data_IF_491180224902
#
_entry.id   IF_491180224902
#
_cell.length_a   1.000
_cell.length_b   1.000
_cell.length_c   1.000
_cell.angle_alpha   90.00
_cell.angle_beta   90.00
_cell.angle_gamma   90.00
#
_symmetry.space_group_name_H-M   'P 1'
#
loop_
_entity.id
_entity.type
_entity.pdbx_description
1 polymer ?
#
# COMPACT_ATOMS: atom_id res chain seq x y z
N UNK A 1 5.61 -13.21 25.61
CA UNK A 1 5.49 -13.10 24.85
C UNK A 1 5.86 -13.56 23.80
N UNK A 2 5.73 -13.40 23.31
CA UNK A 2 5.36 -13.18 22.24
C UNK A 2 5.87 -12.98 21.63
N UNK A 3 6.66 -12.19 21.68
CA UNK A 3 7.03 -11.60 20.87
C UNK A 3 8.16 -12.38 19.83
N UNK A 4 7.72 -13.18 20.01
CA UNK A 4 8.52 -14.21 18.79
C UNK A 4 7.85 -14.14 17.52
N UNK A 5 6.60 -13.35 17.99
CA UNK A 5 6.33 -13.36 16.50
C UNK A 5 6.37 -11.96 16.24
N UNK A 6 7.24 -11.51 15.09
CA UNK A 6 7.55 -10.18 14.58
C UNK A 6 6.14 -9.63 14.35
N UNK A 7 6.25 -8.59 14.12
CA UNK A 7 4.97 -7.80 13.53
C UNK A 7 5.07 -7.62 12.33
N UNK A 8 4.07 -8.01 11.67
CA UNK A 8 4.27 -7.33 9.90
C UNK A 8 4.91 -6.31 9.42
N UNK A 9 4.70 -5.46 10.21
CA UNK A 9 4.90 -3.77 9.85
C UNK A 9 6.66 -3.98 9.69
N UNK A 10 7.41 -4.93 10.33
CA UNK A 10 8.61 -5.09 10.54
C UNK A 10 9.11 -5.20 8.97
N UNK A 11 8.06 -6.32 8.41
CA UNK A 11 9.23 -6.12 6.78
C UNK A 11 8.79 -4.99 6.12
N UNK A 12 8.01 -4.31 6.00
CA UNK A 12 8.03 -2.80 5.41
C UNK A 12 9.69 -2.07 5.57
N UNK A 13 10.37 -2.62 6.40
CA UNK A 13 11.65 -1.59 6.33
C UNK A 13 13.00 -2.24 5.32
N UNK A 14 13.21 -1.18 4.85
CA UNK A 14 13.83 -1.07 3.42
C UNK A 14 13.01 -1.35 2.62
N UNK A 15 11.65 -1.70 2.22
CA UNK A 15 10.80 -1.64 1.30
C UNK A 15 10.05 -0.71 0.66
N UNK A 16 10.55 -0.56 -0.47
CA UNK A 16 9.93 0.88 -1.29
C UNK A 16 8.59 0.81 -2.06
N UNK A 17 7.88 1.58 -1.23
CA UNK A 17 6.09 1.17 -1.42
C UNK A 17 5.56 3.13 -2.33
N UNK A 18 4.98 2.37 -3.44
CA UNK A 18 4.55 3.13 -4.19
C UNK A 18 3.20 3.49 -3.85
N UNK A 19 2.65 4.86 -3.87
CA UNK A 19 1.38 5.03 -3.16
C UNK A 19 0.73 5.94 -4.64
N UNK A 20 -0.65 5.11 -4.70
CA UNK A 20 -1.14 5.66 -5.96
C UNK A 20 -2.59 5.87 -5.90
N UNK A 21 -2.94 7.83 -5.60
CA UNK A 21 -3.85 8.37 -5.69
C UNK A 21 -3.95 9.31 -6.19
N UNK A 22 -4.95 9.71 -6.14
CA UNK A 22 -5.42 11.35 -7.10
C UNK A 22 -5.48 12.24 -6.23
N UNK A 23 -5.27 11.98 -4.50
CA UNK A 23 -5.74 13.44 -4.03
C UNK A 23 -4.38 13.35 -2.91
N UNK A 24 -3.50 14.34 -3.24
CA UNK A 24 -2.36 14.19 -2.66
C UNK A 24 -2.41 14.77 -1.24
N UNK A 25 -3.51 14.92 -0.66
CA UNK A 25 -3.91 15.46 0.92
C UNK A 25 -4.18 13.91 1.60
N UNK A 26 -3.93 13.22 1.17
CA UNK A 26 -4.75 12.10 1.90
C UNK A 26 -3.49 11.21 2.71
N UNK A 27 -3.55 11.24 3.88
CA UNK A 27 -3.38 10.00 4.59
C UNK A 27 -1.61 10.44 4.75
N UNK A 28 -1.69 12.01 5.05
CA UNK A 28 -0.20 12.30 5.48
C UNK A 28 0.68 11.46 6.96
N UNK A 29 -0.64 10.95 7.78
CA UNK A 29 0.30 10.71 8.57
C UNK A 29 0.70 9.47 8.52
N UNK A 30 -0.10 8.64 7.31
CA UNK A 30 -0.40 7.16 6.97
C UNK A 30 0.92 7.51 6.51
N UNK A 31 1.54 8.23 5.64
CA UNK A 31 2.75 8.34 4.85
C UNK A 31 4.00 8.26 6.06
N UNK A 32 3.74 9.04 7.01
CA UNK A 32 4.93 9.33 8.02
C UNK A 32 4.86 8.32 8.94
N UNK A 33 3.83 7.52 9.15
CA UNK A 33 4.05 6.46 9.70
C UNK A 33 5.14 4.99 9.15
N UNK A 34 4.59 5.24 7.98
CA UNK A 34 5.25 4.12 7.00
C UNK A 34 6.84 4.47 7.05
N UNK A 35 7.03 5.44 6.77
CA UNK A 35 8.33 5.96 7.21
C UNK A 35 9.18 5.65 8.39
N UNK A 36 8.56 6.35 9.58
CA UNK A 36 9.25 5.60 10.82
C UNK A 36 9.30 4.11 10.59
N UNK A 37 8.24 3.04 10.24
CA UNK A 37 9.07 2.01 9.88
C UNK A 37 9.73 1.27 9.33
N UNK A 38 10.26 2.19 8.29
CA UNK A 38 11.94 2.08 7.68
C UNK A 38 11.46 2.01 6.08
N UNK A 39 10.39 2.39 5.64
CA UNK A 39 9.99 1.90 3.98
C UNK A 39 10.32 3.56 3.80
N UNK A 40 10.58 3.11 2.54
CA UNK A 40 10.64 4.80 1.52
C UNK A 40 9.15 4.54 0.91
N UNK A 41 8.97 5.59 0.76
CA UNK A 41 7.47 6.35 0.34
C UNK A 41 7.44 6.77 -0.77
N UNK A 42 6.91 6.31 -2.02
CA UNK A 42 7.13 6.96 -3.36
C UNK A 42 5.64 7.72 -3.26
N UNK A 43 5.80 8.27 -3.49
CA UNK A 43 4.07 9.25 -3.86
C UNK A 43 3.75 9.99 -2.75
N UNK A 44 2.61 10.61 -2.48
CA UNK A 44 1.25 10.10 -3.54
C UNK A 44 1.24 10.42 -5.12
N UNK A 45 1.12 9.64 -6.00
CA UNK A 45 1.36 9.78 -7.55
C UNK A 45 -0.41 9.89 -7.79
N UNK A 46 -0.70 10.59 -8.82
CA UNK A 46 -1.76 10.53 -9.34
C UNK A 46 -1.99 10.19 -10.44
N UNK A 47 -0.95 10.25 -11.12
CA UNK A 47 -0.48 9.97 -12.62
C UNK A 47 -0.66 8.96 -12.65
N UNK A 48 -1.54 8.24 -13.39
CA UNK A 48 -1.15 6.57 -13.74
C UNK A 48 -0.26 6.27 -14.52
N UNK A 49 0.60 7.15 -15.42
CA UNK A 49 1.22 6.70 -16.86
C UNK A 49 2.73 7.14 -15.83
N UNK A 50 3.13 7.93 -14.94
CA UNK A 50 3.64 8.53 -14.26
C UNK A 50 4.37 6.82 -13.41
N UNK A 51 3.39 6.67 -12.17
CA UNK A 51 3.15 5.50 -11.53
C UNK A 51 3.53 3.84 -12.61
N UNK A 52 2.92 4.07 -13.46
CA UNK A 52 3.37 2.71 -14.53
C UNK A 52 5.02 2.98 -14.99
N UNK A 53 5.44 3.94 -15.47
CA UNK A 53 7.09 3.82 -15.18
C UNK A 53 7.56 3.89 -14.44
N UNK A 54 7.60 3.90 -13.04
CA UNK A 54 7.99 3.86 -11.95
C UNK A 54 8.09 2.30 -11.87
N UNK A 55 7.25 1.51 -11.61
CA UNK A 55 6.64 0.22 -11.60
C UNK A 55 7.98 -0.78 -12.68
N UNK A 56 7.58 -0.40 -13.90
CA UNK A 56 8.40 -0.55 -15.13
C UNK A 56 10.25 -0.86 -14.87
N UNK A 57 10.68 0.64 -14.00
CA UNK A 57 11.86 0.26 -13.70
C UNK A 57 12.35 0.21 -12.84
N UNK A 58 11.21 -0.74 -12.31
CA UNK A 58 11.93 -1.17 -10.94
C UNK A 58 12.02 -0.45 -9.56
N UNK A 59 11.06 0.54 -9.19
CA UNK A 59 11.37 1.56 -8.46
C UNK A 59 10.63 0.97 -7.38
N UNK A 60 9.46 0.08 -7.22
CA UNK A 60 9.22 0.10 -6.70
C UNK A 60 8.91 -1.59 -5.73
N UNK A 61 8.83 -1.56 -4.45
CA UNK A 61 8.83 -3.02 -3.91
C UNK A 61 7.12 -3.43 -3.79
N UNK A 62 6.08 -2.57 -3.88
CA UNK A 62 4.66 -3.14 -3.67
C UNK A 62 4.35 -1.73 -3.79
N UNK A 63 3.20 -1.56 -3.76
CA UNK A 63 1.88 -0.78 -4.39
C UNK A 63 1.27 -0.32 -3.94
N UNK A 64 0.16 0.49 -3.33
CA UNK A 64 -1.02 0.70 -2.20
C UNK A 64 -1.58 1.83 -3.43
N UNK A 65 -2.78 1.14 -3.42
CA UNK A 65 -3.30 1.82 -4.72
C UNK A 65 -4.89 2.61 -4.03
N UNK A 66 -5.61 3.61 -4.46
CA UNK A 66 -6.62 4.57 -3.83
C UNK A 66 -7.78 3.13 -4.51
N UNK A 67 -8.80 3.02 -3.71
CA UNK A 67 -10.05 1.85 -4.26
C UNK A 67 -10.53 3.23 -4.82
N UNK A 68 -10.64 4.31 -5.05
CA UNK A 68 -11.30 5.34 -5.92
C UNK A 68 -10.72 5.77 -7.27
N UNK A 69 -10.01 5.58 -7.68
CA UNK A 69 -9.12 5.34 -8.57
C UNK A 69 -9.91 5.09 -10.13
N UNK A 70 -9.81 5.66 -11.24
CA UNK A 70 -11.08 5.10 -11.74
C UNK A 70 -10.68 3.66 -12.37
N UNK A 71 -11.35 2.71 -12.41
CA UNK A 71 -11.16 1.53 -13.18
C UNK A 71 -10.41 1.23 -14.24
N UNK A 72 -11.37 2.24 -15.25
CA UNK A 72 -10.21 2.21 -16.51
C UNK A 72 -8.63 2.78 -16.36
N UNK A 73 -8.60 3.36 -15.92
CA UNK A 73 -7.29 3.56 -15.88
C UNK A 73 -6.40 2.87 -14.66
N UNK A 74 -6.97 2.31 -13.76
CA UNK A 74 -6.83 1.34 -12.61
C UNK A 74 -6.17 0.36 -13.17
N UNK A 75 -7.14 -0.75 -13.96
CA UNK A 75 -7.53 -1.91 -14.12
C UNK A 75 -5.77 -2.05 -15.33
N UNK A 76 -5.44 -1.28 -15.93
CA UNK A 76 -3.93 -1.85 -16.91
C UNK A 76 -2.73 -1.65 -16.07
N UNK A 77 -2.74 -0.96 -15.12
CA UNK A 77 -1.87 -0.73 -13.94
C UNK A 77 -2.03 -2.13 -13.25
N UNK A 78 -3.08 -2.36 -12.74
CA UNK A 78 -3.08 -3.84 -12.01
C UNK A 78 -2.83 -4.99 -13.02
N UNK A 79 -3.15 -5.13 -14.38
CA UNK A 79 -2.80 -5.84 -15.05
C UNK A 79 -0.90 -5.70 -15.07
N UNK A 80 -0.36 -4.83 -15.12
CA UNK A 80 0.87 -5.37 -14.93
C UNK A 80 1.67 -5.35 -13.68
N UNK A 81 1.04 -4.83 -12.97
CA UNK A 81 1.53 -5.58 -10.93
C UNK A 81 1.46 -7.26 -11.43
N UNK A 82 0.50 -7.22 -11.91
CA UNK A 82 0.49 -8.77 -11.92
C UNK A 82 1.12 -9.93 -12.52
N UNK A 83 1.55 -8.73 -13.96
CA UNK A 83 2.56 -9.33 -15.05
C UNK A 83 4.03 -9.41 -14.31
N UNK A 84 4.66 -8.45 -13.44
CA UNK A 84 5.56 -8.56 -13.06
C UNK A 84 5.61 -8.95 -11.33
N UNK A 85 4.51 -9.55 -10.80
CA UNK A 85 4.60 -10.25 -9.77
C UNK A 85 4.92 -9.47 -8.25
N UNK A 86 4.25 -7.83 -8.41
CA UNK A 86 4.45 -6.83 -7.68
C UNK A 86 3.59 -7.16 -6.63
N UNK A 87 3.33 -6.75 -5.46
CA UNK A 87 2.42 -7.04 -4.28
C UNK A 87 1.71 -5.82 -4.32
N UNK A 88 0.28 -5.90 -4.26
CA UNK A 88 -0.40 -4.93 -4.32
C UNK A 88 -1.74 -4.89 -3.64
N UNK A 89 -2.10 -3.76 -2.98
CA UNK A 89 -3.19 -3.88 -2.49
C UNK A 89 -4.11 -2.30 -3.00
N UNK A 90 -5.36 -2.38 -2.93
CA UNK A 90 -6.65 -1.06 -2.94
C UNK A 90 -6.69 -0.52 -1.52
N UNK A 91 -6.70 0.06 -0.82
CA UNK A 91 -6.63 0.84 0.22
C UNK A 91 -7.86 2.18 0.16
N UNK A 92 -8.85 2.89 1.28
CA UNK A 92 -8.86 3.56 1.05
C UNK A 92 -8.69 4.64 2.26
N UNK A 93 -8.37 5.83 2.21
CA UNK A 93 -7.87 6.75 3.45
C UNK A 93 -9.13 6.60 4.46
N UNK A 94 -8.48 7.08 5.79
CA UNK A 94 -9.41 7.22 6.70
C UNK A 94 -10.10 8.52 6.96
N UNK A 95 -11.38 8.58 6.45
CA UNK A 95 -12.05 10.06 6.46
C UNK A 95 -12.38 10.31 8.20
N UNK A 96 -12.37 10.86 8.65
CA UNK A 96 -13.04 11.19 10.38
C UNK A 96 -14.65 11.52 9.85
N UNK A 97 -15.50 12.23 8.47
CA UNK A 97 -16.86 11.97 8.52
C UNK A 97 -17.38 10.91 7.94
N UNK A 98 -16.80 9.90 7.93
CA UNK A 98 -17.40 8.77 7.37
C UNK A 98 -17.06 7.36 8.09
N UNK A 99 -17.93 7.05 8.67
CA UNK A 99 -17.90 5.86 9.23
C UNK A 99 -16.98 4.74 8.61
N UNK A 100 -15.97 4.17 9.29
CA UNK A 100 -15.43 2.88 8.05
C UNK A 100 -15.99 1.33 9.27
N UNK A 101 -17.01 1.82 9.79
CA UNK A 101 -17.22 0.00 10.80
C UNK A 101 -18.13 -0.52 9.60
N UNK A 102 -17.62 -1.35 9.42
CA UNK A 102 -18.10 -2.73 8.66
C UNK A 102 -17.08 -2.92 7.81
N UNK A 103 -16.67 -1.82 7.24
CA UNK A 103 -15.59 -2.06 5.91
C UNK A 103 -14.54 -3.30 6.46
N UNK A 104 -13.88 -3.95 5.57
CA UNK A 104 -13.28 -5.12 5.21
C UNK A 104 -12.37 -5.00 4.66
N UNK A 105 -12.06 -3.97 3.87
CA UNK A 105 -11.01 -4.06 3.47
C UNK A 105 -10.02 -3.07 4.01
N UNK A 106 -8.74 -2.36 3.31
CA UNK A 106 -7.36 -1.83 3.47
C UNK A 106 -7.89 -0.75 3.98
N UNK A 107 -7.24 0.28 5.07
CA UNK A 107 -7.38 1.41 5.20
C UNK A 107 -6.13 1.95 5.64
N UNK A 108 -5.96 3.10 4.91
CA UNK A 108 -4.21 3.95 4.94
C UNK A 108 -4.51 4.52 6.15
N UNK A 109 -3.75 4.88 7.08
CA UNK A 109 -3.66 5.76 7.82
C UNK A 109 -2.86 4.96 9.16
N UNK A 110 -2.38 6.13 9.76
CA UNK A 110 -1.51 5.94 11.08
C UNK A 110 -1.72 4.87 12.16
N UNK A 111 -2.86 3.99 12.02
CA UNK A 111 -2.86 3.27 13.06
C UNK A 111 -2.04 1.98 12.90
N UNK A 112 -1.91 0.98 14.20
CA UNK A 112 -0.87 -0.06 14.16
C UNK A 112 -1.41 -1.21 13.16
N UNK A 113 -2.57 -1.08 13.83
CA UNK A 113 -3.33 -2.25 12.94
C UNK A 113 -3.66 -2.33 11.96
N UNK A 114 -4.00 -1.39 11.34
CA UNK A 114 -4.21 -0.75 9.51
C UNK A 114 -2.87 -1.21 8.97
N UNK A 115 -1.60 -0.40 9.42
CA UNK A 115 -0.37 -1.08 8.47
C UNK A 115 -0.11 -2.88 8.89
N UNK A 116 -0.05 -2.81 10.11
CA UNK A 116 0.05 -4.11 10.31
C UNK A 116 -1.01 -5.36 8.97
N UNK A 117 -2.33 -4.83 8.59
CA UNK A 117 -2.70 -5.29 7.72
C UNK A 117 -2.36 -5.71 6.61
N UNK A 118 -2.12 -3.92 6.37
CA UNK A 118 -1.16 -4.05 4.90
C UNK A 118 0.16 -4.48 4.57
N UNK A 119 0.79 -4.32 5.62
CA UNK A 119 1.93 -5.10 5.58
C UNK A 119 2.14 -6.65 5.25
N UNK A 120 0.91 -7.49 5.89
CA UNK A 120 1.01 -8.59 6.25
C UNK A 120 0.40 -9.34 4.67
N UNK A 121 -0.82 -8.06 4.09
CA UNK A 121 -1.08 -8.60 2.43
C UNK A 121 0.03 -8.32 1.58
N UNK A 122 1.18 -7.43 1.82
CA UNK A 122 2.32 -7.04 1.08
C UNK A 122 3.16 -8.23 0.88
N UNK A 123 3.66 -8.32 2.38
CA UNK A 123 4.66 -8.75 2.26
C UNK A 123 4.50 -9.94 2.85
N UNK A 124 3.52 -10.09 3.13
CA UNK A 124 3.37 -11.69 4.45
C UNK A 124 3.33 -13.12 4.34
N UNK A 125 3.60 -13.11 2.84
CA UNK A 125 2.97 -14.29 1.68
C UNK A 125 3.61 -15.36 2.63
N UNK A 126 3.75 -16.58 2.77
CA UNK A 126 4.25 -17.69 3.46
C UNK A 126 4.83 -18.49 1.64
N UNK A 127 5.88 -19.33 2.19
CA UNK A 127 6.29 -20.05 0.79
C UNK A 127 5.10 -20.86 0.38
N UNK A 128 4.64 -21.52 1.43
CA UNK A 128 3.44 -22.37 1.18
C UNK A 128 1.99 -22.12 0.51
N UNK A 129 2.44 -20.51 -0.07
CA UNK A 129 1.39 -19.78 -0.68
C UNK A 129 1.55 -20.69 -2.28
N UNK A 130 2.62 -20.69 -2.42
CA UNK A 130 2.80 -21.55 -4.05
C UNK A 130 2.21 -22.75 -4.55
#
# INVERSE_FOLDING_TARGET
MNDSEAPYSQMLLGKRLLIVEDECFLAEEAHQKLRKLGATVIGPIGDIEHAADLIETDEADAVILDIYLDPKLAFPLVERLESLKLPYVFAIRRDPSVTTAGFTGFVLCEESSEIEYIAKALFGRSKQDI
#
